data_IF_129163090091
#
_entry.id   IF_129163090091
#
_cell.length_a   1.000
_cell.length_b   1.000
_cell.length_c   1.000
_cell.angle_alpha   90.00
_cell.angle_beta   90.00
_cell.angle_gamma   90.00
#
_symmetry.space_group_name_H-M   'P 1'
#
loop_
_entity.id
_entity.type
_entity.pdbx_description
1 polymer ?
#
# COMPACT_ATOMS: atom_id res chain seq x y z
N UNK A 1 -4.50 -29.21 -13.19
CA UNK A 1 -5.03 -27.84 -13.65
C UNK A 1 -4.66 -27.14 -12.22
N UNK A 2 -3.63 -26.47 -11.54
CA UNK A 2 -3.68 -25.77 -10.43
C UNK A 2 -4.71 -24.57 -10.30
N UNK A 3 -5.37 -24.62 -9.91
CA UNK A 3 -6.63 -23.66 -9.50
C UNK A 3 -6.05 -22.92 -7.63
N UNK A 4 -6.17 -21.51 -7.94
CA UNK A 4 -6.45 -21.37 -6.66
C UNK A 4 -7.48 -21.45 -5.27
N UNK A 5 -8.40 -22.33 -5.84
CA UNK A 5 -9.43 -22.92 -5.02
C UNK A 5 -8.68 -24.17 -4.66
N UNK A 6 -8.13 -24.68 -5.49
CA UNK A 6 -7.55 -25.52 -4.63
C UNK A 6 -5.93 -25.87 -3.72
N UNK A 7 -5.36 -24.78 -3.59
CA UNK A 7 -4.43 -24.29 -2.85
C UNK A 7 -4.83 -23.69 -1.62
N UNK A 8 -5.83 -23.16 -1.89
CA UNK A 8 -6.61 -22.46 -0.38
C UNK A 8 -7.20 -23.59 0.37
N UNK A 9 -8.01 -24.50 -0.35
CA UNK A 9 -8.63 -25.59 0.34
C UNK A 9 -7.49 -26.81 0.51
N UNK A 10 -6.57 -26.78 0.69
CA UNK A 10 -5.24 -27.51 1.04
C UNK A 10 -5.20 -26.70 2.65
N UNK A 11 -4.11 -25.24 2.39
CA UNK A 11 -4.15 -24.82 3.14
C UNK A 11 -5.51 -25.14 4.41
N UNK A 12 -6.27 -24.80 4.27
CA UNK A 12 -7.80 -24.89 5.06
C UNK A 12 -7.95 -26.66 5.30
N UNK A 13 -7.06 -27.37 4.88
CA UNK A 13 -7.65 -28.41 5.15
C UNK A 13 -6.39 -28.88 6.64
N UNK A 14 -5.39 -28.25 6.18
CA UNK A 14 -3.90 -28.62 7.09
C UNK A 14 -4.48 -27.83 8.32
N UNK A 15 -4.69 -26.62 8.21
CA UNK A 15 -5.29 -25.67 9.45
C UNK A 15 -6.12 -26.17 10.40
N UNK A 16 -7.12 -26.73 9.99
CA UNK A 16 -8.52 -27.67 10.68
C UNK A 16 -7.84 -28.79 11.02
N UNK A 17 -6.45 -29.65 10.48
CA UNK A 17 -6.28 -30.73 11.27
C UNK A 17 -5.63 -30.62 12.10
N UNK A 18 -4.67 -29.29 12.54
CA UNK A 18 -3.80 -29.30 13.42
C UNK A 18 -4.25 -28.23 14.46
N UNK A 19 -4.72 -27.45 14.00
CA UNK A 19 -5.47 -26.25 14.90
C UNK A 19 -7.29 -26.19 15.31
N UNK A 20 -7.24 -25.66 15.90
CA UNK A 20 -8.90 -25.10 16.81
C UNK A 20 -9.18 -24.06 15.49
N UNK A 21 -10.61 -24.12 15.93
CA UNK A 21 -11.25 -22.97 14.71
C UNK A 21 -11.37 -21.97 14.81
N UNK A 22 -10.62 -21.24 15.65
CA UNK A 22 -10.57 -19.87 16.26
C UNK A 22 -9.18 -19.75 15.53
N UNK A 23 -8.11 -20.13 16.24
CA UNK A 23 -6.59 -20.02 15.23
C UNK A 23 -6.93 -19.89 14.00
N UNK A 24 -7.51 -21.15 13.11
CA UNK A 24 -7.36 -21.18 12.23
C UNK A 24 -7.88 -20.51 11.26
N UNK A 25 -9.08 -19.51 11.71
CA UNK A 25 -9.69 -18.30 10.74
C UNK A 25 -8.67 -17.49 11.14
N UNK A 26 -7.77 -17.06 12.16
CA UNK A 26 -6.19 -16.25 12.78
C UNK A 26 -5.09 -16.23 11.44
N UNK A 27 -5.19 -17.12 11.18
CA UNK A 27 -4.20 -17.68 10.80
C UNK A 27 -4.26 -17.37 8.99
N UNK A 28 -5.49 -17.82 9.06
CA UNK A 28 -6.51 -17.47 7.43
C UNK A 28 -6.24 -16.56 7.19
N UNK A 29 -6.84 -15.59 7.67
CA UNK A 29 -7.13 -14.05 7.70
C UNK A 29 -5.67 -13.24 7.37
N UNK A 30 -4.65 -13.55 8.14
CA UNK A 30 -2.75 -13.49 7.98
C UNK A 30 -2.01 -14.11 7.07
N UNK A 31 -2.23 -15.25 6.51
CA UNK A 31 -1.96 -15.51 4.93
C UNK A 31 -3.13 -15.12 4.08
N UNK A 32 -3.82 -14.52 4.20
CA UNK A 32 -4.77 -14.00 3.39
C UNK A 32 -3.99 -12.52 2.77
N UNK A 33 -3.80 -11.61 4.02
CA UNK A 33 -3.48 -10.34 4.10
C UNK A 33 -1.88 -10.36 3.36
N UNK A 34 -0.84 -11.39 4.20
CA UNK A 34 0.37 -11.28 3.64
C UNK A 34 0.49 -11.49 1.77
N UNK A 35 -0.19 -12.59 1.51
CA UNK A 35 -0.65 -12.62 0.05
C UNK A 35 -1.20 -11.51 -0.60
N UNK A 36 -1.90 -10.56 -0.45
CA UNK A 36 -2.65 -9.67 -0.84
C UNK A 36 -1.15 -8.29 -0.61
N UNK A 37 -0.54 -7.90 0.14
CA UNK A 37 0.67 -7.04 0.48
C UNK A 37 1.64 -7.68 -0.25
N UNK A 38 1.87 -8.87 -0.37
CA UNK A 38 2.70 -9.73 -1.49
C UNK A 38 2.59 -9.28 -3.34
N UNK A 39 1.51 -9.49 -3.19
CA UNK A 39 1.34 -9.49 -4.71
C UNK A 39 1.25 -7.81 -4.93
N UNK A 40 0.83 -7.30 -4.40
CA UNK A 40 1.24 -5.26 -4.69
C UNK A 40 2.34 -5.07 -4.29
N UNK A 41 3.13 -5.72 -3.84
CA UNK A 41 4.43 -5.39 -3.50
C UNK A 41 5.03 -5.55 -5.01
N UNK A 42 4.89 -6.94 -5.48
CA UNK A 42 5.45 -7.01 -6.57
C UNK A 42 5.13 -6.62 -7.37
N UNK A 43 3.47 -5.70 -8.09
CA UNK A 43 3.08 -5.18 -9.14
C UNK A 43 3.92 -3.92 -8.59
N UNK A 44 4.06 -3.42 -7.61
CA UNK A 44 4.40 -2.12 -7.49
C UNK A 44 6.38 -1.91 -8.15
N UNK A 45 6.70 -2.99 -7.59
CA UNK A 45 8.41 -3.03 -7.77
C UNK A 45 7.92 -3.17 -9.78
N UNK A 46 7.09 -3.99 -10.32
CA UNK A 46 7.14 -3.89 -11.70
C UNK A 46 6.66 -2.50 -12.12
N UNK A 47 6.01 -1.82 -11.59
CA UNK A 47 5.06 -0.56 -12.66
C UNK A 47 6.50 0.02 -12.27
N UNK A 48 7.20 0.48 -11.02
CA UNK A 48 7.96 1.73 -10.84
C UNK A 48 9.36 1.00 -12.54
N UNK A 49 9.70 -0.07 -12.14
CA UNK A 49 10.36 -0.49 -13.63
C UNK A 49 10.04 -0.47 -14.58
N UNK A 50 8.78 -0.32 -14.86
CA UNK A 50 8.05 0.10 -16.29
C UNK A 50 7.86 1.27 -16.69
N UNK A 51 7.42 2.42 -15.62
CA UNK A 51 7.86 3.72 -15.45
C UNK A 51 9.38 4.55 -16.03
N UNK A 52 10.06 3.99 -15.29
CA UNK A 52 11.65 4.60 -15.78
C UNK A 52 11.59 4.09 -17.04
N UNK A 53 11.21 2.57 -17.67
CA UNK A 53 11.81 2.29 -19.03
C UNK A 53 10.85 3.40 -19.93
N UNK A 54 10.15 3.52 -19.48
CA UNK A 54 9.03 4.43 -20.61
C UNK A 54 9.56 5.65 -20.48
N UNK A 55 9.87 6.23 -19.43
CA UNK A 55 10.51 7.38 -19.44
C UNK A 55 11.62 7.71 -20.07
N UNK A 56 12.64 6.76 -20.17
CA UNK A 56 13.66 6.60 -20.57
C UNK A 56 13.72 6.54 -22.51
N UNK A 57 12.36 5.49 -22.81
CA UNK A 57 12.24 5.45 -24.39
C UNK A 57 11.71 6.99 -24.64
N UNK A 58 10.87 7.92 -24.33
CA UNK A 58 10.41 9.06 -24.74
C UNK A 58 11.46 10.10 -24.75
N UNK A 59 12.65 9.85 -23.62
CA UNK A 59 13.87 10.95 -23.35
C UNK A 59 14.49 10.66 -24.10
N UNK A 60 15.04 9.43 -25.13
CA UNK A 60 15.83 9.16 -26.20
C UNK A 60 16.85 8.95 -25.23
N UNK A 61 16.93 7.94 -23.68
CA UNK A 61 18.08 7.77 -23.22
C UNK A 61 17.97 5.99 -22.96
N UNK A 62 19.10 5.35 -22.27
CA UNK A 62 18.75 3.84 -21.89
C UNK A 62 18.29 4.19 -20.50
N UNK A 63 17.28 2.79 -20.25
CA UNK A 63 16.48 2.95 -18.81
C UNK A 63 17.67 2.17 -17.97
N UNK A 64 17.01 1.85 -16.99
CA UNK A 64 17.72 0.53 -15.84
C UNK A 64 18.18 -0.48 -16.69
N UNK A 65 19.65 -0.68 -16.89
CA UNK A 65 19.99 -1.48 -17.19
C UNK A 65 21.52 -2.89 -16.50
N UNK A 66 21.86 -2.29 -15.51
CA UNK A 66 23.16 -2.70 -14.84
C UNK A 66 22.45 -3.54 -14.09
N UNK A 67 21.38 -3.68 -13.28
CA UNK A 67 21.14 -4.54 -11.87
C UNK A 67 20.79 -5.83 -12.50
N UNK A 68 21.01 -6.52 -12.50
CA UNK A 68 20.46 -8.23 -13.23
C UNK A 68 20.73 -8.25 -14.70
N UNK A 69 20.03 -9.09 -15.12
CA UNK A 69 19.39 -9.04 -16.87
C UNK A 69 18.23 -8.26 -17.05
N UNK A 70 19.18 -7.14 -18.03
CA UNK A 70 18.68 -6.28 -18.49
C UNK A 70 18.13 -5.34 -17.70
N UNK A 71 18.41 -5.25 -16.33
CA UNK A 71 17.94 -4.23 -15.61
C UNK A 71 16.66 -4.42 -14.06
N UNK A 72 16.50 -5.63 -14.44
CA UNK A 72 15.09 -6.02 -13.78
C UNK A 72 15.23 -6.07 -12.17
N UNK A 73 16.83 -6.29 -11.64
CA UNK A 73 16.73 -6.33 -10.63
C UNK A 73 16.80 -4.78 -9.89
N UNK A 74 16.79 -3.68 -10.60
CA UNK A 74 16.76 -2.27 -10.21
C UNK A 74 15.97 -1.90 -9.15
N UNK A 75 14.45 -2.12 -9.17
CA UNK A 75 13.54 -2.31 -8.48
C UNK A 75 13.90 -2.14 -6.91
N UNK A 76 14.39 -3.78 -6.74
CA UNK A 76 14.37 -4.40 -6.23
C UNK A 76 15.78 -3.44 -4.77
N UNK A 77 16.76 -3.40 -5.75
CA UNK A 77 17.94 -2.59 -4.96
C UNK A 77 18.08 -1.85 -4.79
N UNK A 78 16.79 -0.49 -5.44
CA UNK A 78 16.54 -0.05 -5.10
C UNK A 78 15.44 0.17 -3.60
N UNK A 79 14.46 -0.91 -3.10
CA UNK A 79 13.64 -0.84 -2.01
C UNK A 79 14.88 -1.70 -1.22
N UNK A 80 15.74 -2.17 -0.85
CA UNK A 80 16.69 -2.69 -0.20
C UNK A 80 17.20 -1.74 -0.12
N UNK A 81 18.16 -0.57 -0.71
CA UNK A 81 18.80 0.44 -0.16
C UNK A 81 17.75 1.42 0.33
N UNK A 82 16.44 1.44 0.56
CA UNK A 82 15.58 2.21 1.30
C UNK A 82 15.68 2.27 2.29
N UNK A 83 15.33 0.92 2.57
CA UNK A 83 14.95 -0.18 3.44
C UNK A 83 16.25 0.17 4.94
N UNK A 84 17.47 0.13 4.50
CA UNK A 84 18.29 0.15 4.97
C UNK A 84 19.18 2.11 5.28
N UNK A 85 18.13 2.79 4.53
CA UNK A 85 18.90 4.01 4.64
C UNK A 85 18.10 4.36 6.21
N UNK A 86 18.97 5.33 6.69
CA UNK A 86 18.57 6.10 7.88
C UNK A 86 17.31 7.37 7.79
N UNK A 87 16.38 6.86 8.45
CA UNK A 87 15.42 8.22 8.77
C UNK A 87 15.62 9.37 9.45
N UNK A 88 15.43 9.97 8.50
CA UNK A 88 16.07 11.88 8.99
C UNK A 88 14.27 12.01 9.31
N UNK A 89 14.29 13.11 10.55
CA UNK A 89 13.04 13.68 10.95
C UNK A 89 13.99 15.24 11.56
N UNK A 90 13.34 16.03 10.79
CA UNK A 90 13.55 17.90 11.30
C UNK A 90 13.82 17.80 13.02
N UNK A 91 14.83 18.69 13.03
CA UNK A 91 15.29 18.65 14.55
C UNK A 91 14.10 19.90 15.31
N UNK A 92 12.92 20.55 14.55
CA UNK A 92 11.78 21.10 15.04
C UNK A 92 10.54 20.33 15.31
N UNK A 93 10.46 19.39 14.27
CA UNK A 93 9.69 18.19 14.15
C UNK A 93 8.65 17.85 15.38
N UNK A 94 7.51 17.81 15.61
CA UNK A 94 6.72 16.17 16.50
C UNK A 94 7.28 15.24 15.76
N UNK A 95 8.24 14.40 16.60
CA UNK A 95 8.30 13.24 16.12
C UNK A 95 7.05 12.36 15.93
N UNK A 96 6.63 12.38 17.10
CA UNK A 96 6.10 11.31 17.54
C UNK A 96 4.74 11.52 16.14
N UNK A 97 4.25 12.53 16.20
CA UNK A 97 3.24 12.68 15.07
C UNK A 97 3.57 12.81 13.37
N UNK A 98 4.72 13.19 13.23
CA UNK A 98 5.71 13.14 11.68
C UNK A 98 5.84 11.57 11.61
N UNK A 99 6.28 10.60 12.45
CA UNK A 99 5.72 9.23 12.29
C UNK A 99 5.09 8.63 12.48
N UNK A 100 3.86 8.91 12.86
CA UNK A 100 2.69 8.45 12.85
C UNK A 100 1.60 8.99 11.76
N UNK A 101 1.95 10.30 11.09
CA UNK A 101 1.15 10.41 9.48
C UNK A 101 1.08 9.46 8.97
N UNK A 102 3.03 8.93 8.21
CA UNK A 102 3.25 7.81 7.05
C UNK A 102 2.47 7.01 7.58
N UNK A 103 2.32 5.98 8.80
CA UNK A 103 2.22 4.96 9.55
C UNK A 103 0.41 5.00 8.71
N UNK A 104 -0.26 6.12 9.14
CA UNK A 104 -1.54 5.99 9.20
C UNK A 104 -1.94 5.97 7.64
N UNK A 105 -1.42 6.51 6.66
CA UNK A 105 -1.87 6.77 5.36
C UNK A 105 -1.29 4.99 4.51
N UNK A 106 -0.43 4.64 5.19
CA UNK A 106 -0.16 2.92 5.04
C UNK A 106 -0.98 2.21 4.99
N UNK A 107 -1.78 1.82 6.63
CA UNK A 107 -2.97 1.47 7.00
C UNK A 107 -4.16 2.05 6.42
N UNK A 108 -4.22 3.00 5.90
CA UNK A 108 -5.78 3.40 4.95
C UNK A 108 -5.38 2.54 3.60
N UNK A 109 -3.85 2.68 3.32
CA UNK A 109 -4.21 2.13 1.70
C UNK A 109 -4.42 0.91 1.87
N UNK A 110 -3.85 -0.38 2.77
CA UNK A 110 -4.02 -1.50 2.91
C UNK A 110 -5.52 -1.57 3.28
N UNK A 111 -6.17 -1.03 3.90
CA UNK A 111 -8.15 -0.85 4.26
C UNK A 111 -8.47 -0.88 3.05
N UNK A 112 -8.18 -0.12 2.05
CA UNK A 112 -8.64 0.21 0.93
C UNK A 112 -8.52 -1.00 0.27
N UNK A 113 -7.90 -1.71 0.34
CA UNK A 113 -7.51 -3.15 -0.64
C UNK A 113 -8.51 -4.25 -0.28
N UNK A 114 -9.05 -4.09 1.15
CA UNK A 114 -10.22 -5.26 2.01
C UNK A 114 -11.38 -5.87 1.03
N UNK A 115 -12.40 -4.80 0.27
CA UNK A 115 -13.24 -5.09 -0.24
C UNK A 115 -12.94 -5.11 -1.91
N UNK A 116 -12.09 -5.36 -2.23
CA UNK A 116 -11.45 -5.17 -3.84
C UNK A 116 -11.16 -6.64 -3.96
N UNK A 117 -12.61 -7.06 -5.01
CA UNK A 117 -12.49 -8.32 -5.54
C UNK A 117 -11.00 -8.42 -7.09
N UNK A 118 -10.23 -8.81 -6.30
CA UNK A 118 -8.96 -8.85 -7.52
C UNK A 118 -9.03 -9.70 -8.39
N UNK A 119 -9.77 -11.16 -8.16
CA UNK A 119 -10.53 -12.37 -8.97
C UNK A 119 -11.69 -12.74 -8.40
N UNK A 120 -12.20 -13.44 -9.01
CA UNK A 120 -13.66 -14.42 -9.14
C UNK A 120 -13.97 -15.15 -8.01
N UNK A 121 -12.74 -15.36 -6.71
CA UNK A 121 -12.62 -15.88 -6.03
C UNK A 121 -11.31 -15.66 -4.73
N UNK A 122 -11.21 -14.42 -5.29
CA UNK A 122 -9.94 -13.55 -4.68
C UNK A 122 -10.49 -11.94 -4.29
N UNK A 123 -11.14 -12.50 -3.24
CA UNK A 123 -11.36 -10.98 -2.37
C UNK A 123 -11.23 -11.57 -0.69
N UNK A 124 -11.02 -10.52 -0.14
CA UNK A 124 -10.58 -10.66 1.09
C UNK A 124 -11.34 -10.47 2.24
N UNK A 125 -12.71 -9.45 2.15
CA UNK A 125 -13.70 -9.42 2.80
C UNK A 125 -15.08 -9.07 1.54
N UNK A 126 -15.83 -9.70 1.49
CA UNK A 126 -16.96 -9.62 1.18
C UNK A 126 -18.32 -8.70 1.72
N UNK A 127 -18.45 -7.12 1.50
CA UNK A 127 -18.72 -6.41 2.03
C UNK A 127 -19.83 -5.77 1.12
N UNK A 128 -21.36 -5.74 1.82
CA UNK A 128 -22.37 -5.43 1.26
C UNK A 128 -22.69 -3.78 1.02
N UNK A 129 -21.86 -3.21 1.93
CA UNK A 129 -21.42 -1.36 1.70
C UNK A 129 -20.27 -1.38 1.61
N UNK A 130 -19.45 -1.79 0.37
CA UNK A 130 -18.25 -1.98 -0.23
C UNK A 130 -17.65 -0.26 -0.57
N UNK A 131 -18.19 0.11 -1.22
CA UNK A 131 -18.52 1.65 -1.63
C UNK A 131 -18.41 2.52 -0.40
N UNK A 132 -19.95 2.31 0.49
CA UNK A 132 -19.63 3.64 1.53
C UNK A 132 -17.96 3.04 2.42
N UNK A 133 -17.90 1.79 2.11
CA UNK A 133 -16.39 1.20 3.22
C UNK A 133 -15.08 2.32 2.20
N UNK A 134 -15.42 2.26 1.35
CA UNK A 134 -13.92 2.68 0.69
C UNK A 134 -14.58 4.29 0.17
N UNK A 135 -15.22 4.76 0.96
CA UNK A 135 -15.43 6.31 0.64
C UNK A 135 -15.03 6.88 2.00
N UNK A 136 -15.62 6.01 3.31
CA UNK A 136 -15.34 6.36 4.25
C UNK A 136 -13.62 6.19 4.65
N UNK A 137 -13.22 4.67 4.57
CA UNK A 137 -11.88 4.50 4.52
C UNK A 137 -10.74 5.53 3.67
N UNK A 138 -11.20 6.43 2.68
CA UNK A 138 -10.70 7.39 2.08
C UNK A 138 -10.34 8.73 2.93
N UNK A 139 -11.39 9.07 3.37
CA UNK A 139 -11.73 10.06 4.21
C UNK A 139 -10.45 10.24 5.33
N UNK A 140 -9.93 9.41 6.02
CA UNK A 140 -8.93 9.15 6.59
C UNK A 140 -7.88 9.69 5.59
N UNK A 141 -7.54 9.32 5.31
CA UNK A 141 -6.10 10.09 4.37
C UNK A 141 -6.24 11.38 4.43
N UNK A 142 -7.13 12.21 4.63
CA UNK A 142 -6.60 13.22 4.56
C UNK A 142 -6.16 14.31 6.18
N UNK A 143 -6.42 13.35 6.96
CA UNK A 143 -6.29 13.68 8.37
C UNK A 143 -4.51 12.89 8.15
N UNK A 144 -4.49 12.18 7.63
CA UNK A 144 -2.74 11.67 7.84
C UNK A 144 -1.72 12.78 7.02
N UNK A 145 -2.37 13.74 5.41
CA UNK A 145 -1.76 15.14 4.87
C UNK A 145 -1.34 15.60 6.06
N UNK A 146 -2.50 16.37 6.80
CA UNK A 146 -2.53 17.71 7.30
C UNK A 146 -2.01 17.28 8.70
N UNK A 147 -1.91 15.71 9.43
CA UNK A 147 -1.10 15.63 10.11
C UNK A 147 0.29 15.61 10.02
N UNK A 148 0.74 15.09 8.90
CA UNK A 148 2.51 15.52 8.20
C UNK A 148 2.65 16.33 8.21
N UNK A 149 1.86 17.45 7.75
CA UNK A 149 2.05 18.92 7.28
C UNK A 149 2.26 19.67 8.87
N UNK A 150 1.41 19.50 9.70
CA UNK A 150 1.83 20.32 10.78
C UNK A 150 2.58 19.28 11.62
N UNK A 151 3.00 18.42 11.91
CA UNK A 151 4.18 17.62 12.65
C UNK A 151 5.70 18.14 11.87
N UNK A 152 5.37 18.50 10.87
CA UNK A 152 7.01 18.85 10.21
C UNK A 152 7.43 20.37 10.76
N UNK A 153 6.90 20.71 11.50
CA UNK A 153 7.10 22.55 11.43
C UNK A 153 7.71 23.75 10.44
N UNK A 154 7.19 23.55 9.56
CA UNK A 154 7.53 23.87 8.40
C UNK A 154 6.25 24.73 8.11
N UNK A 155 6.46 25.87 7.60
CA UNK A 155 5.29 26.74 6.86
C UNK A 155 5.04 26.64 5.82
N UNK A 156 5.94 26.26 4.59
CA UNK A 156 5.34 25.92 3.08
C UNK A 156 4.86 24.54 3.48
N UNK A 157 5.44 23.61 4.07
CA UNK A 157 4.50 22.50 4.15
C UNK A 157 2.96 22.18 4.92
N UNK A 158 3.43 22.69 6.10
CA UNK A 158 1.26 23.17 6.28
C UNK A 158 0.15 23.44 5.39
N UNK A 159 1.24 24.54 4.47
CA UNK A 159 0.35 25.31 3.53
C UNK A 159 0.18 24.71 2.20
N UNK A 160 1.08 23.65 2.45
CA UNK A 160 0.67 22.74 1.26
C UNK A 160 -0.10 21.24 1.60
N UNK A 161 -0.48 20.60 2.70
CA UNK A 161 -0.63 20.02 3.82
C UNK A 161 -2.76 20.83 3.37
N UNK A 162 -2.72 21.90 3.81
CA UNK A 162 -3.88 22.42 3.76
C UNK A 162 -4.67 22.43 2.69
N UNK A 163 -3.63 22.74 1.42
CA UNK A 163 -3.99 22.99 -0.22
C UNK A 163 -4.73 21.68 -0.50
N UNK A 164 -3.93 20.63 -0.42
CA UNK A 164 -3.61 19.38 -0.43
C UNK A 164 -5.43 18.77 0.20
N UNK A 165 -5.49 18.81 1.36
CA UNK A 165 -6.75 18.23 2.26
C UNK A 165 -8.11 19.11 1.30
N UNK A 166 -7.88 20.12 1.73
CA UNK A 166 -8.91 21.09 0.99
C UNK A 166 -9.38 20.31 -0.21
N UNK A 167 -8.32 20.16 -1.44
CA UNK A 167 -8.27 19.26 -2.79
C UNK A 167 -9.15 18.05 -2.59
N UNK A 168 -8.79 17.70 -1.50
CA UNK A 168 -9.25 16.02 -1.83
C UNK A 168 -10.91 15.84 -0.96
N UNK A 169 -11.10 16.72 -0.03
CA UNK A 169 -12.06 16.70 0.73
C UNK A 169 -13.49 17.28 -0.27
N UNK A 170 -12.93 18.51 -1.76
CA UNK A 170 -13.62 18.83 -2.11
C UNK A 170 -14.01 17.57 -3.44
N UNK A 171 -13.21 16.73 -3.62
CA UNK A 171 -13.79 15.66 -4.69
C UNK A 171 -14.44 14.60 -3.70
N UNK A 172 -14.22 14.63 -2.55
CA UNK A 172 -14.74 13.56 -1.78
C UNK A 172 -16.34 14.19 -2.00
N UNK A 173 -16.76 14.84 -1.34
CA UNK A 173 -17.77 15.90 -1.67
C UNK A 173 -18.33 15.64 -2.84
N UNK A 174 -18.18 15.62 -4.02
CA UNK A 174 -18.57 15.35 -5.46
C UNK A 174 -18.77 14.13 -5.35
N UNK A 175 -17.93 12.82 -5.36
CA UNK A 175 -18.33 11.67 -5.37
C UNK A 175 -19.20 10.71 -4.61
N UNK A 176 -19.48 11.47 -3.48
CA UNK A 176 -19.97 11.29 -2.60
C UNK A 176 -21.37 10.96 -2.29
#
# INVERSE_FOLDING_TARGET
MWSFSNLSKFIDGWLNANFNPTWTMVFEMVIAGISVIGLFAILGLVLVLMERRVAAWIQIRLGPNRVGPFGLLQSLADTLKLLVKEGMTPDGADKFLFNLAPFIAMMVAMLLMAPIAFAKDFQLWDLNIGVLYISAISSIMVISILMAGWASNNKYSLMGAMRSGAQIVSYELSAG
#
